data_IF_394960465174
#
_entry.id   IF_394960465174
#
_cell.length_a   1.000
_cell.length_b   1.000
_cell.length_c   1.000
_cell.angle_alpha   90.00
_cell.angle_beta   90.00
_cell.angle_gamma   90.00
#
_symmetry.space_group_name_H-M   'P 1'
#
loop_
_entity.id
_entity.type
_entity.pdbx_description
1 polymer ?
#
# COMPACT_ATOMS: atom_id res chain seq x y z
N UNK A 1 16.71 15.43 -10.19
CA UNK A 1 15.51 16.25 -9.56
C UNK A 1 14.43 14.86 -9.06
N UNK A 2 14.62 14.83 -7.75
CA UNK A 2 13.93 13.53 -7.16
C UNK A 2 12.28 13.67 -6.77
N UNK A 3 11.49 13.16 -7.73
CA UNK A 3 10.26 13.18 -7.77
C UNK A 3 9.40 12.19 -6.63
N UNK A 4 10.03 11.98 -5.38
CA UNK A 4 9.66 10.83 -4.62
C UNK A 4 8.08 11.71 -3.84
N UNK A 5 6.90 11.04 -4.92
CA UNK A 5 5.94 11.80 -3.78
C UNK A 5 5.56 11.40 -2.21
N UNK A 6 6.03 12.19 -1.35
CA UNK A 6 5.11 10.84 -0.22
C UNK A 6 3.84 11.96 -0.05
N UNK A 7 2.97 10.70 -0.03
CA UNK A 7 1.97 10.62 1.14
C UNK A 7 2.06 10.33 2.18
N UNK A 8 1.51 10.76 3.69
CA UNK A 8 0.93 10.60 4.60
C UNK A 8 -0.34 9.83 3.95
N UNK A 9 -0.42 8.65 4.26
CA UNK A 9 -1.32 7.48 4.10
C UNK A 9 -1.09 6.46 5.40
N UNK A 10 -1.81 7.02 6.61
CA UNK A 10 -1.92 6.21 7.33
C UNK A 10 -1.88 4.85 7.66
N UNK A 11 -1.73 3.99 6.66
CA UNK A 11 -1.66 2.67 6.12
C UNK A 11 -1.13 1.91 7.20
N UNK A 12 -1.57 1.71 8.59
CA UNK A 12 -0.50 1.39 10.23
C UNK A 12 -1.10 -0.13 10.01
N UNK A 13 -2.46 -0.81 9.49
CA UNK A 13 -2.60 -2.13 10.23
C UNK A 13 -1.98 -2.95 8.78
N UNK A 14 -1.17 -3.78 9.44
CA UNK A 14 -0.69 -4.85 8.41
C UNK A 14 -1.84 -5.93 8.22
N UNK A 15 -2.75 -6.43 8.58
CA UNK A 15 -3.61 -7.29 8.65
C UNK A 15 -4.80 -6.90 7.48
N UNK A 16 -5.07 -5.29 7.34
CA UNK A 16 -5.51 -4.97 5.92
C UNK A 16 -4.90 -4.76 4.68
N UNK A 17 -3.29 -4.40 4.75
CA UNK A 17 -2.44 -4.37 3.97
C UNK A 17 -2.98 -5.88 3.27
N UNK A 18 -2.29 -6.92 3.86
CA UNK A 18 -2.40 -8.38 3.42
C UNK A 18 -3.52 -8.69 3.21
N UNK A 19 -4.41 -8.42 3.53
CA UNK A 19 -6.25 -8.41 3.17
C UNK A 19 -5.87 -7.86 1.59
N UNK A 20 -5.72 -6.55 1.43
CA UNK A 20 -6.06 -5.60 0.36
C UNK A 20 -5.49 -6.41 -0.77
N UNK A 21 -3.93 -6.69 -0.73
CA UNK A 21 -3.26 -7.81 -1.43
C UNK A 21 -3.94 -8.81 -1.78
N UNK A 22 -4.38 -9.69 -1.11
CA UNK A 22 -4.87 -10.96 -1.27
C UNK A 22 -6.47 -10.74 -2.59
N UNK A 23 -7.72 -9.80 -1.98
CA UNK A 23 -8.11 -9.22 -2.37
C UNK A 23 -7.95 -8.67 -4.11
N UNK A 24 -6.81 -8.02 -4.32
CA UNK A 24 -6.08 -7.31 -5.52
C UNK A 24 -5.27 -8.29 -6.29
N UNK A 25 -5.38 -9.28 -5.64
CA UNK A 25 -4.19 -11.01 -6.16
C UNK A 25 -2.72 -10.27 -5.91
N UNK A 26 -2.27 -9.73 -6.10
CA UNK A 26 -1.06 -8.91 -5.06
C UNK A 26 -0.21 -9.75 -4.60
N UNK A 27 1.09 -9.55 -4.78
CA UNK A 27 2.09 -10.55 -4.15
C UNK A 27 1.92 -9.75 -2.15
N UNK A 28 2.23 -10.73 -1.13
CA UNK A 28 2.24 -9.95 -0.40
C UNK A 28 3.10 -9.44 0.42
N UNK A 29 2.72 -7.96 1.22
CA UNK A 29 3.72 -7.33 1.68
C UNK A 29 4.84 -7.77 2.47
N UNK A 30 6.07 -7.81 1.97
CA UNK A 30 7.16 -8.06 2.91
C UNK A 30 7.54 -6.88 3.46
N UNK A 31 8.01 -6.96 4.90
CA UNK A 31 8.96 -6.29 5.77
C UNK A 31 10.63 -6.18 5.42
N UNK A 32 11.33 -5.15 4.85
CA UNK A 32 12.58 -5.32 4.85
C UNK A 32 12.45 -3.82 3.82
N UNK A 33 14.02 -4.25 3.54
CA UNK A 33 14.92 -2.93 2.67
C UNK A 33 13.80 -2.77 0.92
N UNK A 34 13.11 -1.73 0.90
CA UNK A 34 12.21 -1.92 -0.35
C UNK A 34 13.37 -1.15 -1.19
N UNK A 35 13.45 -1.28 -2.22
CA UNK A 35 14.22 -0.73 -3.53
C UNK A 35 13.17 0.45 -4.13
N UNK A 36 13.19 1.13 -3.94
CA UNK A 36 12.45 2.52 -4.65
C UNK A 36 13.80 2.62 -5.81
N UNK A 37 12.63 3.83 -6.76
CA UNK A 37 13.84 4.15 -7.76
C UNK A 37 14.95 4.90 -7.66
N UNK A 38 15.25 6.05 -7.18
CA UNK A 38 16.00 7.17 -5.65
C UNK A 38 16.50 6.43 -5.00
N UNK A 39 15.52 5.51 -4.12
CA UNK A 39 16.37 4.74 -2.49
C UNK A 39 16.07 3.75 -1.95
N UNK A 40 17.14 2.75 -1.29
CA UNK A 40 16.79 2.21 -0.26
C UNK A 40 15.40 3.09 0.63
N UNK A 41 14.74 2.22 0.91
CA UNK A 41 13.68 2.59 2.33
C UNK A 41 13.18 1.38 3.03
N UNK A 42 13.37 1.25 4.06
CA UNK A 42 13.03 -0.07 4.74
C UNK A 42 11.85 0.42 5.32
N UNK A 43 11.01 -0.79 5.45
CA UNK A 43 9.59 -0.94 5.63
C UNK A 43 9.04 -1.95 5.03
N UNK A 44 7.86 -1.93 4.85
CA UNK A 44 6.61 -2.71 4.32
C UNK A 44 6.64 -2.53 2.71
N UNK A 45 7.63 -3.25 1.69
CA UNK A 45 6.93 -3.40 0.65
C UNK A 45 5.83 -4.31 -0.41
N UNK A 46 5.17 -3.43 -1.22
CA UNK A 46 4.19 -3.94 -1.64
C UNK A 46 4.33 -4.11 -3.07
N UNK A 47 4.24 -4.80 -3.91
CA UNK A 47 4.05 -4.66 -5.67
C UNK A 47 2.87 -4.79 -5.74
N UNK A 48 2.52 -3.53 -6.46
CA UNK A 48 1.17 -3.38 -7.25
C UNK A 48 1.58 -4.01 -8.72
N UNK A 49 0.41 -4.17 -9.35
CA UNK A 49 0.16 -4.76 -10.49
C UNK A 49 0.56 -3.68 -11.48
N UNK A 50 1.01 -4.11 -12.59
CA UNK A 50 1.64 -3.37 -13.45
C UNK A 50 2.07 -1.95 -13.16
N UNK A 51 3.42 -1.67 -11.90
CA UNK A 51 4.16 -1.17 -10.94
C UNK A 51 5.48 -1.84 -11.58
N UNK A 52 6.53 -1.00 -12.07
CA UNK A 52 7.76 -1.19 -12.19
C UNK A 52 8.61 -1.24 -10.65
N UNK A 53 8.07 -0.55 -9.65
CA UNK A 53 8.66 -0.16 -8.67
C UNK A 53 7.92 -0.87 -7.55
N UNK A 54 8.14 -1.80 -6.34
CA UNK A 54 6.88 -1.50 -5.19
C UNK A 54 6.95 -0.24 -4.46
N UNK A 55 5.64 0.03 -3.84
CA UNK A 55 5.84 0.95 -2.69
C UNK A 55 6.28 0.79 -1.72
N UNK A 56 6.66 1.48 -0.90
CA UNK A 56 7.48 1.12 0.35
C UNK A 56 6.24 1.83 1.15
N UNK A 57 5.79 1.43 2.24
CA UNK A 57 5.66 2.08 3.62
C UNK A 57 6.20 1.64 4.93
N UNK A 58 6.77 2.91 5.58
CA UNK A 58 7.68 3.07 5.90
C UNK A 58 7.08 2.64 7.38
N UNK A 59 7.62 2.55 8.52
CA UNK A 59 7.36 2.06 10.00
C UNK A 59 6.58 3.50 10.57
N UNK A 60 7.24 4.77 10.15
CA UNK A 60 6.17 5.93 10.25
C UNK A 60 4.93 6.18 10.04
N UNK A 61 4.36 4.99 8.82
CA UNK A 61 3.20 5.10 8.31
C UNK A 61 3.40 6.28 7.19
N UNK A 62 4.61 6.23 5.97
CA UNK A 62 5.27 7.23 5.23
C UNK A 62 4.53 6.23 4.04
N UNK A 63 3.82 6.77 3.06
CA UNK A 63 4.06 5.84 1.53
C UNK A 63 4.90 6.44 0.38
N UNK A 64 5.91 5.73 0.61
CA UNK A 64 6.85 6.04 -0.34
C UNK A 64 6.84 5.71 -1.21
N UNK A 65 6.31 6.04 -3.25
CA UNK A 65 6.43 5.22 -4.72
C UNK A 65 6.57 6.31 -5.10
N UNK A 66 7.26 5.88 -6.80
CA UNK A 66 7.58 7.07 -7.50
C UNK A 66 6.68 5.95 -8.45
N UNK A 67 5.63 7.02 -8.94
CA UNK A 67 5.29 6.97 -10.40
C UNK A 67 5.80 7.58 -11.66
N UNK A 68 6.61 8.08 -11.08
CA UNK A 68 6.97 8.86 -12.45
C UNK A 68 5.64 9.61 -13.01
N UNK A 69 4.95 10.53 -13.06
CA UNK A 69 3.82 11.25 -13.56
C UNK A 69 2.78 9.80 -14.24
N UNK A 70 3.06 8.70 -13.95
CA UNK A 70 2.00 7.95 -14.68
C UNK A 70 2.77 6.14 -15.37
N UNK A 71 4.43 6.67 -15.36
CA UNK A 71 5.27 6.01 -16.24
C UNK A 71 5.87 4.94 -16.07
N UNK A 72 5.80 4.55 -14.56
CA UNK A 72 6.02 3.69 -13.33
C UNK A 72 5.03 2.91 -12.74
N UNK A 73 3.68 3.32 -12.97
CA UNK A 73 2.41 2.82 -12.63
C UNK A 73 1.61 3.46 -12.38
N UNK A 74 0.25 2.85 -13.56
CA UNK A 74 -1.23 3.73 -13.49
C UNK A 74 -1.69 4.13 -12.05
N UNK A 75 -1.45 5.69 -11.50
CA UNK A 75 -2.30 6.43 -10.12
C UNK A 75 -3.31 5.27 -9.94
N UNK A 76 -4.43 5.03 -10.93
CA UNK A 76 -5.55 4.07 -10.76
C UNK A 76 -5.46 3.02 -9.59
N UNK A 77 -4.30 2.08 -9.99
CA UNK A 77 -4.28 1.09 -9.30
C UNK A 77 -3.75 1.31 -8.19
N UNK A 78 -2.38 2.42 -7.77
CA UNK A 78 -2.63 3.02 -6.41
C UNK A 78 -3.98 3.23 -5.92
N UNK A 79 -4.86 4.07 -6.33
CA UNK A 79 -6.44 4.60 -5.51
C UNK A 79 -7.12 2.74 -5.73
N UNK A 80 -7.23 1.77 -6.47
CA UNK A 80 -7.98 0.60 -6.13
C UNK A 80 -7.33 0.12 -4.89
N UNK A 81 -5.61 -0.13 -4.68
CA UNK A 81 -5.73 -0.87 -3.43
C UNK A 81 -5.67 0.50 -2.16
N UNK A 82 -5.89 1.32 -2.34
CA UNK A 82 -6.09 2.17 -1.40
C UNK A 82 -7.64 1.96 -0.65
N UNK A 83 -8.62 2.07 -1.94
CA UNK A 83 -9.96 1.55 -1.42
C UNK A 83 -10.20 0.32 -1.00
N UNK A 84 -9.44 -0.79 -1.73
CA UNK A 84 -9.29 -1.94 -0.97
C UNK A 84 -9.08 -1.87 0.18
N UNK A 85 -7.80 -1.35 0.65
CA UNK A 85 -7.38 -1.13 2.31
C UNK A 85 -8.47 -0.25 2.61
N UNK A 86 -9.03 0.43 2.45
CA UNK A 86 -10.07 0.87 3.07
C UNK A 86 -11.11 0.46 3.71
N UNK A 87 -11.43 -0.27 2.63
CA UNK A 87 -12.79 -1.72 3.02
C UNK A 87 -12.43 -2.16 3.82
N UNK A 88 -10.75 -3.13 3.82
CA UNK A 88 -10.46 -3.98 4.88
C UNK A 88 -10.24 -3.47 6.33
N UNK A 89 -9.72 -2.44 6.15
CA UNK A 89 -9.63 -1.57 7.85
C UNK A 89 -11.05 -1.16 8.12
N UNK A 90 -11.77 -0.92 7.24
CA UNK A 90 -13.26 -0.30 7.94
C UNK A 90 -13.56 -2.09 8.48
N UNK A 91 -13.63 -3.04 7.54
CA UNK A 91 -14.45 -4.18 8.07
C UNK A 91 -13.32 -4.80 9.27
N UNK A 92 -12.43 -4.45 9.31
CA UNK A 92 -11.34 -4.94 10.82
C UNK A 92 -12.08 -4.26 12.07
N UNK A 93 -11.83 -2.64 12.03
CA UNK A 93 -12.41 -2.09 12.79
C UNK A 93 -13.65 -1.93 13.32
N UNK A 94 -14.63 -2.45 12.49
CA UNK A 94 -16.02 -2.77 12.64
C UNK A 94 -16.33 -4.04 13.59
N UNK A 95 -15.64 -5.09 12.85
CA UNK A 95 -15.41 -6.33 13.56
C UNK A 95 -15.10 -6.19 15.14
N UNK A 96 -13.92 -5.29 15.51
CA UNK A 96 -13.51 -5.27 16.33
C UNK A 96 -14.36 -4.84 17.32
N UNK A 97 -15.51 -3.09 16.89
CA UNK A 97 -16.09 -3.43 17.78
C UNK A 97 -18.02 -3.95 18.16
N UNK A 98 -17.90 -4.74 16.97
CA UNK A 98 -18.69 -6.05 17.54
C UNK A 98 -20.08 -6.00 16.87
N UNK A 99 -20.02 -5.05 15.15
CA UNK A 99 -20.70 -4.85 14.22
C UNK A 99 -20.66 -5.62 13.38
N UNK A 100 -21.46 -6.67 12.55
CA UNK A 100 -21.31 -7.49 11.75
C UNK A 100 -21.71 -7.22 10.22
N UNK A 101 -20.40 -6.94 9.33
CA UNK A 101 -20.54 -6.15 8.13
C UNK A 101 -20.66 -7.55 7.33
N UNK A 102 -21.78 -7.33 6.23
CA UNK A 102 -22.18 -8.12 5.19
C UNK A 102 -21.63 -6.94 3.97
N UNK A 103 -20.96 -7.34 3.09
CA UNK A 103 -20.57 -7.23 1.68
C UNK A 103 -21.85 -6.96 0.84
#
# INVERSE_FOLDING_TARGET
>A
MSHTVTIQAELKDPAALEAACRRLQLPLPTHGPVRLFDRIAEGTGIQLDGWRFPICLTDRGELLYDNFGGFWGLPEKLDQFRQAYAIEKTKLEARRQGYPCQE
#
